data_IF_121639598405
#
_entry.id   IF_121639598405
#
_cell.length_a   1.000
_cell.length_b   1.000
_cell.length_c   1.000
_cell.angle_alpha   90.00
_cell.angle_beta   90.00
_cell.angle_gamma   90.00
#
_symmetry.space_group_name_H-M   'P 1'
#
loop_
_entity.id
_entity.type
_entity.pdbx_description
1 polymer ?
#
# COMPACT_ATOMS: atom_id res chain seq x y z
N UNK A 1 4.77 -7.20 21.62
CA UNK A 1 3.92 -8.32 20.80
C UNK A 1 2.84 -8.77 21.63
N UNK A 2 1.58 -8.33 21.37
CA UNK A 2 0.35 -8.62 21.84
C UNK A 2 -0.31 -9.68 21.41
N UNK A 3 -0.27 -11.45 22.19
CA UNK A 3 -0.47 -12.26 21.31
C UNK A 3 -2.09 -12.23 20.71
N UNK A 4 -2.79 -12.82 19.93
CA UNK A 4 -4.26 -12.89 19.54
C UNK A 4 -4.37 -11.20 19.08
N UNK A 5 -3.66 -10.53 18.79
CA UNK A 5 -3.85 -9.09 18.12
C UNK A 5 -4.32 -9.28 16.42
N UNK A 6 -5.79 -8.73 16.74
CA UNK A 6 -6.62 -8.54 14.95
C UNK A 6 -6.82 -7.20 14.37
N UNK A 7 -6.65 -7.09 13.53
CA UNK A 7 -7.13 -5.67 12.52
C UNK A 7 -8.27 -5.20 12.00
N UNK A 8 -9.02 -5.19 11.95
CA UNK A 8 -10.15 -5.35 10.71
C UNK A 8 -9.91 -3.50 10.54
N UNK A 9 -10.21 -3.02 8.95
CA UNK A 9 -9.83 -2.08 7.88
C UNK A 9 -11.42 -2.31 7.39
N UNK A 10 -12.22 -0.99 7.43
CA UNK A 10 -13.47 -1.31 6.93
C UNK A 10 -13.28 0.07 5.98
N UNK A 11 -13.19 0.64 4.59
CA UNK A 11 -13.53 1.44 4.10
C UNK A 11 -14.93 2.08 4.04
N UNK A 12 -14.65 3.35 4.14
CA UNK A 12 -15.64 4.34 4.74
C UNK A 12 -15.73 4.43 5.76
N UNK A 13 -15.56 3.73 7.08
CA UNK A 13 -16.11 2.96 7.55
C UNK A 13 -15.09 3.65 9.73
N UNK A 14 -14.19 2.56 9.72
CA UNK A 14 -13.43 2.39 10.82
C UNK A 14 -12.36 1.03 10.51
N UNK A 15 -10.64 1.24 11.77
CA UNK A 15 -10.06 0.49 11.53
C UNK A 15 -10.16 0.52 13.38
N UNK A 16 -10.95 -0.72 13.50
CA UNK A 16 -11.11 -1.89 14.90
C UNK A 16 -9.91 -2.77 14.81
N UNK A 17 -10.04 -2.78 16.33
CA UNK A 17 -8.98 -3.79 17.07
C UNK A 17 -9.14 -4.59 18.12
N UNK A 18 -8.81 -6.05 17.80
CA UNK A 18 -8.93 -6.82 19.28
C UNK A 18 -7.42 -7.07 19.65
N UNK A 19 -7.49 -7.26 20.87
CA UNK A 19 -6.15 -7.76 21.32
C UNK A 19 -6.43 -8.80 22.46
N UNK A 20 -6.91 -9.51 21.97
CA UNK A 20 -7.73 -11.08 22.43
C UNK A 20 -8.36 -12.46 21.00
N UNK A 21 -7.70 -12.45 20.46
CA UNK A 21 -8.24 -13.06 19.45
C UNK A 21 -9.40 -12.66 19.48
N UNK A 22 -10.26 -11.61 19.12
CA UNK A 22 -11.58 -11.38 18.81
C UNK A 22 -12.58 -11.53 19.74
N UNK A 23 -12.25 -11.36 20.38
CA UNK A 23 -13.67 -12.14 21.89
C UNK A 23 -13.93 -10.35 22.19
N UNK A 24 -13.05 -9.48 21.95
CA UNK A 24 -13.72 -8.25 22.69
C UNK A 24 -13.11 -7.53 20.98
N UNK A 25 -13.41 -6.11 20.90
CA UNK A 25 -13.17 -5.34 19.86
C UNK A 25 -13.09 -4.19 20.22
N UNK A 26 -12.17 -3.33 20.11
CA UNK A 26 -12.00 -1.54 20.61
C UNK A 26 -12.31 -1.08 19.20
N UNK A 27 -13.00 0.42 19.52
CA UNK A 27 -13.08 0.79 18.02
C UNK A 27 -12.55 1.86 17.57
N UNK A 28 -12.54 1.88 16.48
CA UNK A 28 -11.41 3.36 16.03
C UNK A 28 -10.95 4.20 17.11
N UNK A 29 -9.56 4.55 17.02
CA UNK A 29 -9.50 6.08 18.01
C UNK A 29 -9.52 7.23 16.81
N UNK A 30 -9.82 8.47 17.69
CA UNK A 30 -9.68 9.81 16.83
C UNK A 30 -8.95 10.20 16.02
N UNK A 31 -8.12 9.93 15.98
CA UNK A 31 -6.91 10.40 15.40
C UNK A 31 -6.89 8.81 14.31
N UNK A 32 -7.08 7.63 14.20
CA UNK A 32 -7.12 6.95 13.65
C UNK A 32 -7.47 7.42 11.99
N UNK A 33 -7.61 6.26 11.37
CA UNK A 33 -7.63 6.50 9.63
C UNK A 33 -9.18 6.08 9.72
N UNK A 34 -10.02 6.60 8.58
CA UNK A 34 -11.23 6.93 9.13
C UNK A 34 -11.46 5.61 7.67
N UNK A 35 -10.89 5.75 6.32
CA UNK A 35 -11.27 5.24 5.29
C UNK A 35 -9.94 4.15 4.75
N UNK A 36 -9.82 3.07 5.57
CA UNK A 36 -8.36 2.09 5.43
C UNK A 36 -8.73 1.50 4.41
N UNK A 37 -7.76 1.61 2.94
CA UNK A 37 -8.01 0.39 1.84
C UNK A 37 -7.13 -0.51 1.78
N UNK A 38 -5.96 -0.72 2.67
CA UNK A 38 -5.39 -1.63 2.90
C UNK A 38 -4.53 -0.93 4.31
N UNK A 39 -3.84 -2.43 5.30
CA UNK A 39 -3.67 -2.12 6.26
C UNK A 39 -2.17 -3.11 6.18
N UNK A 40 -0.89 -2.63 6.48
CA UNK A 40 -0.32 -3.62 6.61
C UNK A 40 0.90 -3.84 8.01
N UNK A 41 0.87 -4.74 8.48
CA UNK A 41 2.12 -4.69 9.88
C UNK A 41 3.58 -5.55 9.56
N UNK A 42 4.65 -4.42 9.68
CA UNK A 42 5.93 -5.19 9.46
C UNK A 42 5.69 -6.61 10.23
N UNK A 43 7.04 -7.93 9.60
CA UNK A 43 6.59 -8.79 10.35
C UNK A 43 8.15 -9.04 11.46
N UNK A 44 8.90 -8.26 11.24
CA UNK A 44 10.35 -7.99 12.03
C UNK A 44 10.33 -7.08 12.70
N UNK A 45 9.02 -6.21 12.91
CA UNK A 45 8.24 -5.09 13.47
C UNK A 45 6.66 -4.82 14.25
N UNK A 46 6.45 -5.70 14.99
CA UNK A 46 4.85 -5.70 14.94
C UNK A 46 3.64 -4.66 15.50
N UNK A 47 4.93 -3.90 15.84
CA UNK A 47 4.22 -3.10 16.84
C UNK A 47 4.51 -1.53 15.64
N UNK A 48 4.72 -1.49 14.09
CA UNK A 48 4.78 -1.41 12.85
C UNK A 48 3.62 -1.18 12.22
N UNK A 49 2.36 -0.48 12.00
CA UNK A 49 1.59 -0.95 11.14
C UNK A 49 1.53 0.53 10.45
N UNK A 50 0.93 0.30 9.14
CA UNK A 50 1.26 1.04 7.78
C UNK A 50 -0.65 1.49 7.57
N UNK A 51 -1.21 1.97 6.93
CA UNK A 51 -2.29 2.06 6.38
C UNK A 51 -2.35 3.10 5.42
N UNK A 52 -2.71 2.21 4.74
CA UNK A 52 -3.67 3.48 3.36
C UNK A 52 -4.99 3.80 3.37
N UNK A 53 -5.31 4.90 3.32
CA UNK A 53 -6.44 5.07 3.58
C UNK A 53 -7.00 6.76 2.98
N UNK A 54 -8.09 6.60 2.14
CA UNK A 54 -8.98 7.34 1.51
C UNK A 54 -8.90 9.17 2.42
N UNK A 55 -8.23 9.15 3.44
CA UNK A 55 -8.28 9.86 4.05
C UNK A 55 -6.51 10.25 4.63
N UNK A 56 -5.84 9.68 3.75
CA UNK A 56 -3.93 9.82 3.71
C UNK A 56 -3.33 8.48 3.94
N UNK A 57 -2.52 8.72 3.82
CA UNK A 57 -1.22 7.46 4.71
C UNK A 57 -1.00 7.70 5.94
N UNK A 58 -0.97 6.75 7.08
CA UNK A 58 -1.11 7.01 8.27
C UNK A 58 0.02 5.59 8.87
N UNK A 59 0.75 5.98 9.87
CA UNK A 59 1.62 4.86 10.74
C UNK A 59 1.45 5.02 12.23
N UNK A 60 1.86 4.09 12.88
CA UNK A 60 1.66 3.78 14.05
C UNK A 60 2.98 2.88 14.21
N UNK A 61 3.52 3.13 15.88
CA UNK A 61 4.46 2.97 16.27
C UNK A 61 4.34 2.09 17.68
N UNK A 62 3.21 1.94 18.02
CA UNK A 62 2.75 1.33 19.60
C UNK A 62 1.90 0.30 19.32
N UNK A 63 1.59 -0.19 18.16
CA UNK A 63 0.25 -1.60 17.73
C UNK A 63 -1.12 -0.51 17.11
N UNK A 64 -1.10 0.50 16.80
CA UNK A 64 -2.03 1.18 16.71
C UNK A 64 -2.58 2.23 17.76
N UNK A 65 -2.21 2.37 18.67
CA UNK A 65 -2.69 2.99 20.19
C UNK A 65 -2.49 4.20 19.32
N UNK A 66 -1.64 4.95 18.90
CA UNK A 66 -1.34 6.25 18.19
C UNK A 66 -1.18 5.97 16.53
N UNK A 67 -1.67 7.18 16.05
CA UNK A 67 -1.21 6.92 14.24
C UNK A 67 -0.80 8.52 14.33
N UNK A 68 0.10 8.43 12.96
CA UNK A 68 0.83 9.44 12.90
C UNK A 68 0.47 9.76 11.37
N UNK A 69 0.63 11.10 10.74
CA UNK A 69 0.36 11.82 8.92
C UNK A 69 1.39 11.48 8.69
N UNK A 70 2.43 10.78 8.34
CA UNK A 70 3.56 10.94 7.58
C UNK A 70 4.16 11.70 5.95
N UNK A 71 3.05 12.64 5.57
CA UNK A 71 2.59 12.87 4.15
C UNK A 71 3.26 13.66 3.80
N UNK A 72 4.55 14.32 4.23
CA UNK A 72 5.61 15.02 3.45
C UNK A 72 5.68 14.65 2.37
N UNK A 73 5.55 15.53 1.16
CA UNK A 73 5.59 14.92 -0.31
C UNK A 73 4.77 14.11 -0.91
N UNK A 74 3.84 13.92 -0.55
CA UNK A 74 2.86 13.44 -0.99
C UNK A 74 1.43 14.96 -1.39
N UNK A 75 1.45 14.73 -3.08
CA UNK A 75 0.55 15.07 -3.85
C UNK A 75 -0.69 14.91 -4.08
N UNK A 76 -1.10 13.34 -3.99
CA UNK A 76 -1.92 12.62 -4.26
C UNK A 76 -2.19 12.27 -2.65
N UNK A 77 -3.87 12.17 -1.93
CA UNK A 77 -3.61 11.52 -0.36
C UNK A 77 -4.63 10.68 -0.37
N UNK A 78 -5.50 10.20 -1.42
CA UNK A 78 -6.18 9.23 -1.93
C UNK A 78 -5.59 7.82 -1.85
N UNK A 79 -5.10 7.58 -0.49
CA UNK A 79 -3.82 6.44 -0.97
C UNK A 79 -4.66 4.37 -0.94
N UNK A 80 -4.12 4.36 -2.10
CA UNK A 80 -5.19 3.11 -2.39
C UNK A 80 -4.63 1.69 -1.41
N UNK A 81 -3.18 1.75 -1.98
CA UNK A 81 -2.34 0.37 -1.83
C UNK A 81 -0.75 0.79 -1.30
N UNK A 82 -0.06 -0.06 -0.32
CA UNK A 82 1.27 0.64 0.20
C UNK A 82 1.72 -0.77 -0.29
N UNK A 83 3.32 -0.99 0.19
CA UNK A 83 4.12 -2.03 0.01
C UNK A 83 5.39 -1.87 1.36
N UNK A 84 5.62 -2.38 2.53
CA UNK A 84 7.10 -1.71 2.83
C UNK A 84 7.55 -2.88 2.59
N UNK A 85 9.17 -2.54 2.59
CA UNK A 85 9.95 -3.07 2.45
C UNK A 85 10.28 -4.41 3.69
N UNK A 86 10.67 -5.75 3.27
CA UNK A 86 10.75 -6.56 3.66
C UNK A 86 12.04 -6.26 5.27
N UNK A 87 13.34 -5.72 4.69
CA UNK A 87 14.82 -5.38 5.36
C UNK A 87 14.28 -4.16 6.10
N UNK A 88 13.61 -2.78 5.67
CA UNK A 88 13.64 -2.04 6.13
C UNK A 88 12.50 -1.34 6.12
N UNK A 89 11.59 -1.70 7.44
CA UNK A 89 10.21 -0.94 7.59
C UNK A 89 10.26 0.19 7.22
N UNK A 90 11.31 1.52 7.53
CA UNK A 90 11.09 2.53 6.70
C UNK A 90 10.92 2.92 5.38
N UNK A 91 11.25 1.85 4.53
CA UNK A 91 11.25 2.00 3.15
C UNK A 91 9.74 1.51 2.47
N UNK A 92 9.14 2.53 1.78
CA UNK A 92 7.14 1.79 1.56
C UNK A 92 7.39 2.61 0.10
N UNK A 93 6.49 1.69 -0.59
CA UNK A 93 5.97 2.21 -2.21
C UNK A 93 4.60 2.50 -1.76
N UNK A 94 3.50 3.20 -2.24
CA UNK A 94 2.03 3.46 -2.41
C UNK A 94 1.62 3.85 -3.47
N UNK A 95 1.13 4.00 -3.77
CA UNK A 95 -0.21 4.40 -5.05
C UNK A 95 -1.11 5.06 -4.66
N UNK A 96 -1.58 6.51 -5.04
CA UNK A 96 -2.08 7.13 -4.58
C UNK A 96 -2.70 8.05 -6.06
N UNK A 97 -3.88 8.19 -5.71
CA UNK A 97 -4.97 9.36 -6.90
C UNK A 97 -5.71 10.57 -6.29
N UNK A 98 -5.41 11.79 -6.97
CA UNK A 98 -6.10 13.43 -6.58
C UNK A 98 -7.24 13.16 -5.71
N UNK A 99 -7.75 12.13 -5.74
CA UNK A 99 -9.72 12.09 -5.16
C UNK A 99 -9.89 10.02 -5.16
N UNK A 100 -10.88 10.11 -4.62
CA UNK A 100 -11.65 8.71 -5.13
C UNK A 100 -12.28 8.43 -5.99
N UNK A 101 -12.72 9.77 -7.02
CA UNK A 101 -12.90 9.50 -8.41
C UNK A 101 -12.08 9.14 -9.52
N UNK A 102 -11.20 10.13 -9.04
CA UNK A 102 -9.61 9.12 -9.95
C UNK A 102 -9.35 8.71 -9.51
N UNK A 103 -9.23 7.69 -8.61
CA UNK A 103 -8.82 6.34 -8.46
C UNK A 103 -9.46 5.05 -8.81
N UNK A 104 -11.18 5.47 -9.25
CA UNK A 104 -11.93 4.43 -9.83
C UNK A 104 -12.93 4.27 -11.30
N UNK A 105 -12.39 5.44 -11.32
CA UNK A 105 -13.48 6.51 -12.83
C UNK A 105 -12.55 7.37 -13.36
N UNK A 106 -13.07 7.29 -14.38
CA UNK A 106 -12.21 7.65 -15.73
C UNK A 106 -12.78 9.78 -15.80
N UNK A 107 -12.35 10.56 -15.81
CA UNK A 107 -10.41 10.14 -15.94
C UNK A 107 -9.70 10.03 -15.05
N UNK A 108 -9.18 8.57 -15.14
CA UNK A 108 -8.17 7.93 -14.12
C UNK A 108 -7.16 8.52 -14.38
N UNK A 109 -6.02 8.97 -13.14
CA UNK A 109 -5.59 9.27 -12.98
C UNK A 109 -4.35 8.87 -11.51
N UNK A 110 -3.20 7.98 -11.35
CA UNK A 110 -2.82 7.19 -10.13
C UNK A 110 -1.50 7.57 -10.34
N UNK A 111 -0.84 7.69 -8.97
CA UNK A 111 1.04 7.89 -9.04
C UNK A 111 1.33 6.97 -8.25
N UNK A 112 2.36 6.32 -8.25
CA UNK A 112 3.43 5.82 -7.22
C UNK A 112 4.16 7.01 -6.74
N UNK A 113 4.50 7.07 -5.47
CA UNK A 113 5.13 7.27 -4.69
C UNK A 113 6.12 6.65 -3.24
N UNK A 114 7.34 6.50 -3.04
CA UNK A 114 8.25 6.43 -2.58
C UNK A 114 8.75 6.74 -1.50
N UNK A 115 8.82 6.59 0.07
CA UNK A 115 9.79 6.94 0.94
C UNK A 115 10.80 5.40 0.98
N UNK A 116 11.65 6.96 1.30
CA UNK A 116 13.15 5.59 1.92
C UNK A 116 13.28 6.21 3.26
N UNK A 117 14.06 5.37 4.15
CA UNK A 117 14.64 5.58 5.48
C UNK A 117 15.06 7.23 5.95
N UNK A 118 14.47 7.70 6.59
CA UNK A 118 14.46 9.21 7.20
C UNK A 118 14.61 10.10 5.84
N UNK A 119 13.30 10.04 4.96
CA UNK A 119 13.02 10.82 3.96
C UNK A 119 11.67 11.20 3.70
N UNK A 120 11.19 12.09 3.14
CA UNK A 120 10.16 12.66 2.95
C UNK A 120 9.42 11.93 1.62
N UNK A 121 7.88 12.01 1.16
CA UNK A 121 7.63 10.95 0.21
C UNK A 121 8.38 11.57 -1.27
N UNK A 122 8.78 10.77 -1.95
CA UNK A 122 9.05 11.21 -3.51
C UNK A 122 8.05 10.40 -4.85
N UNK A 123 7.23 11.39 -5.82
CA UNK A 123 6.76 11.02 -6.78
C UNK A 123 7.95 10.19 -7.33
N UNK A 124 7.32 8.57 -7.90
CA UNK A 124 8.26 8.28 -8.96
C UNK A 124 7.98 7.90 -9.98
N UNK A 125 8.77 9.18 -11.02
CA UNK A 125 8.82 9.75 -12.27
C UNK A 125 9.17 9.01 -13.36
N UNK A 126 9.96 8.26 -12.88
CA UNK A 126 11.10 7.37 -14.14
C UNK A 126 10.18 6.20 -14.25
N UNK A 127 8.75 6.19 -13.92
CA UNK A 127 8.24 4.86 -14.48
C UNK A 127 7.99 4.53 -16.21
N UNK A 128 7.46 3.10 -16.61
CA UNK A 128 7.65 2.75 -17.85
C UNK A 128 6.30 3.15 -18.44
N UNK A 129 5.53 3.49 -17.63
CA UNK A 129 3.79 3.58 -17.70
C UNK A 129 3.56 5.29 -17.50
N UNK A 130 2.86 5.67 -18.22
CA UNK A 130 2.19 7.11 -18.24
C UNK A 130 0.99 6.97 -17.24
N UNK A 131 0.86 7.88 -15.92
CA UNK A 131 -0.20 8.08 -15.06
C UNK A 131 -1.40 8.13 -15.50
N UNK A 132 -1.28 8.56 -16.76
CA UNK A 132 -2.98 8.95 -17.25
C UNK A 132 -3.84 7.89 -18.00
N UNK A 133 -5.11 7.89 -17.57
CA UNK A 133 -5.86 6.67 -17.85
C UNK A 133 -6.04 5.88 -16.99
N UNK A 134 -5.19 5.40 -15.95
CA UNK A 134 -4.77 4.43 -15.00
C UNK A 134 -5.52 5.15 -13.46
N UNK A 135 -6.34 4.04 -12.88
CA UNK A 135 -6.79 3.62 -12.06
C UNK A 135 -5.43 3.17 -10.91
N UNK A 136 -5.67 2.98 -9.38
CA UNK A 136 -4.95 2.90 -8.57
C UNK A 136 -4.04 1.32 -8.76
N UNK A 137 -2.78 1.24 -8.58
CA UNK A 137 -2.05 -0.06 -8.15
C UNK A 137 -2.17 -0.57 -6.98
N UNK A 138 -1.80 -1.90 -7.80
CA UNK A 138 -1.77 -2.86 -6.01
C UNK A 138 -0.39 -3.30 -5.69
N UNK A 139 -0.19 -2.98 -5.04
CA UNK A 139 1.67 -2.88 -4.73
C UNK A 139 1.99 -4.27 -3.81
N UNK A 140 3.08 -4.91 -3.70
CA UNK A 140 3.14 -5.82 -3.46
C UNK A 140 5.21 -6.17 -2.89
N UNK A 141 5.43 -5.91 -1.73
CA UNK A 141 7.07 -6.51 -1.34
C UNK A 141 7.18 -7.67 -1.39
N UNK A 142 8.47 -8.06 -1.95
CA UNK A 142 8.82 -9.71 -2.12
C UNK A 142 9.15 -10.14 -0.42
N UNK A 143 8.32 -11.26 -0.13
CA UNK A 143 8.72 -11.22 1.38
C UNK A 143 10.10 -11.76 2.18
N UNK A 144 11.08 -12.26 1.53
CA UNK A 144 12.54 -12.50 1.60
C UNK A 144 13.82 -11.77 1.06
N UNK A 145 13.26 -10.85 0.31
CA UNK A 145 14.09 -9.94 -0.93
C UNK A 145 14.53 -8.88 -0.70
N UNK A 146 14.84 -7.45 0.17
CA UNK A 146 15.16 -6.98 0.81
C UNK A 146 14.95 -5.80 -1.00
N UNK A 147 14.66 -4.96 -0.81
CA UNK A 147 14.37 -3.48 -2.03
C UNK A 147 13.56 -4.29 -3.37
N UNK A 148 12.99 -5.54 -2.80
CA UNK A 148 11.94 -6.25 -4.20
C UNK A 148 10.87 -5.28 -3.89
N UNK A 149 10.29 -4.91 -4.76
CA UNK A 149 8.64 -4.67 -5.69
C UNK A 149 7.76 -4.92 -6.48
N UNK A 150 7.09 -5.27 -6.41
CA UNK A 150 5.89 -5.18 -7.50
C UNK A 150 4.56 -4.72 -7.68
N UNK A 151 4.34 -3.78 -9.05
CA UNK A 151 3.27 -3.37 -8.98
C UNK A 151 2.44 -3.80 -10.02
N UNK A 152 1.18 -4.34 -9.73
CA UNK A 152 -0.04 -4.11 -10.57
C UNK A 152 -0.56 -3.32 -11.04
N UNK A 153 -1.03 -2.74 -12.28
CA UNK A 153 -1.04 -1.48 -12.58
C UNK A 153 -1.91 -1.39 -13.86
N UNK A 154 -2.92 -2.09 -14.16
CA UNK A 154 -3.66 -1.79 -15.38
C UNK A 154 -3.19 -3.18 -16.13
N UNK A 155 -3.20 -4.22 -16.09
CA UNK A 155 -2.96 -5.41 -16.59
C UNK A 155 -1.18 -4.92 -17.10
N UNK A 156 -0.33 -4.26 -16.75
CA UNK A 156 1.00 -4.40 -16.22
C UNK A 156 1.70 -4.80 -15.15
N UNK A 157 2.40 -5.65 -15.16
CA UNK A 157 3.18 -5.84 -14.18
C UNK A 157 4.67 -5.34 -14.13
N UNK A 158 4.59 -4.38 -13.11
CA UNK A 158 6.00 -3.94 -13.11
C UNK A 158 6.70 -4.42 -11.65
N UNK A 159 7.94 -4.74 -11.46
CA UNK A 159 8.97 -4.92 -10.73
C UNK A 159 9.81 -3.76 -10.58
N UNK A 160 10.35 -3.28 -9.44
CA UNK A 160 11.70 -2.79 -9.14
C UNK A 160 12.69 -3.70 -8.13
N UNK A 161 13.67 -3.76 -7.99
CA UNK A 161 15.15 -4.05 -7.27
C UNK A 161 15.56 -3.42 -6.45
N UNK A 162 15.25 -1.95 -6.30
CA UNK A 162 16.01 -1.08 -5.82
C UNK A 162 15.66 -0.66 -4.95
N UNK A 163 14.45 -1.09 -4.12
CA UNK A 163 13.60 -0.26 -3.12
C UNK A 163 12.71 0.41 -3.93
N UNK A 164 12.20 0.95 -4.76
CA UNK A 164 10.99 0.96 -5.79
C UNK A 164 11.64 2.51 -6.16
N UNK A 165 12.81 2.22 -5.94
CA UNK A 165 12.87 3.65 -6.83
C UNK A 165 13.51 3.90 -8.29
N UNK A 166 13.25 2.59 -9.38
CA UNK A 166 13.58 2.47 -10.59
C UNK A 166 12.65 0.95 -11.20
N UNK A 167 11.75 0.78 -11.92
CA UNK A 167 10.72 -0.14 -12.53
C UNK A 167 10.92 -0.34 -13.57
N UNK A 168 10.46 -1.92 -13.79
CA UNK A 168 10.54 -2.50 -15.08
C UNK A 168 9.31 -2.94 -15.49
N UNK A 169 8.76 -3.09 -16.69
CA UNK A 169 8.05 -4.34 -16.92
C UNK A 169 7.99 -5.80 -16.84
N UNK A 170 7.68 -6.41 -16.49
CA UNK A 170 7.58 -8.27 -16.62
C UNK A 170 6.82 -8.16 -17.50
N UNK A 171 7.87 -8.98 -18.63
CA UNK A 171 6.67 -9.51 -19.74
C UNK A 171 6.08 -10.71 -19.21
N UNK A 172 4.41 -10.21 -19.92
CA UNK A 172 3.81 -10.89 -19.42
C UNK A 172 2.81 -11.46 -20.63
N UNK A 173 2.75 -12.49 -20.54
CA UNK A 173 1.63 -13.02 -22.17
C UNK A 173 0.36 -13.24 -21.74
N UNK A 174 -0.70 -12.50 -21.65
CA UNK A 174 -2.16 -12.66 -20.89
C UNK A 174 -2.76 -13.13 -21.94
N UNK A 175 -3.88 -14.41 -22.01
CA UNK A 175 -4.58 -14.87 -22.51
C UNK A 175 -5.73 -13.70 -23.08
N UNK A 176 -5.97 -13.77 -24.16
CA UNK A 176 -7.01 -12.66 -24.97
C UNK A 176 -8.26 -11.98 -23.97
N UNK A 177 -8.91 -13.47 -23.19
CA UNK A 177 -10.05 -13.53 -22.60
C UNK A 177 -9.51 -12.66 -21.22
N UNK A 178 -8.97 -12.26 -20.75
CA UNK A 178 -8.46 -11.89 -19.59
C UNK A 178 -7.97 -10.32 -19.32
N UNK A 179 -7.74 -9.74 -20.61
CA UNK A 179 -7.47 -8.42 -20.41
C UNK A 179 -7.95 -7.38 -20.63
N UNK A 180 -9.50 -7.59 -19.89
CA UNK A 180 -10.85 -6.57 -19.84
C UNK A 180 -10.89 -6.66 -18.42
N UNK A 181 -10.17 -7.23 -17.36
CA UNK A 181 -11.04 -7.62 -16.33
C UNK A 181 -9.95 -6.90 -15.15
N UNK A 182 -10.78 -6.38 -14.24
CA UNK A 182 -10.20 -5.45 -13.09
C UNK A 182 -9.31 -6.61 -12.32
N UNK A 183 -8.18 -6.11 -11.63
CA UNK A 183 -7.28 -6.54 -10.96
C UNK A 183 -7.81 -6.37 -9.11
N UNK A 184 -7.65 -7.79 -8.96
CA UNK A 184 -8.14 -7.65 -7.35
C UNK A 184 -7.23 -7.50 -6.24
N UNK A 185 -5.98 -8.63 -6.92
CA UNK A 185 -5.11 -8.89 -5.80
C UNK A 185 -3.42 -9.23 -6.23
N UNK A 186 -2.36 -8.84 -5.76
CA UNK A 186 -1.12 -9.37 -5.97
C UNK A 186 -0.64 -10.38 -4.58
N UNK A 187 0.10 -11.21 -5.05
CA UNK A 187 0.88 -12.23 -4.13
C UNK A 187 1.91 -12.57 -4.97
N UNK A 188 3.11 -12.54 -4.08
CA UNK A 188 4.54 -12.93 -4.68
C UNK A 188 4.77 -14.24 -3.53
N UNK A 189 4.68 -15.31 -3.87
CA UNK A 189 4.89 -16.89 -3.20
C UNK A 189 6.30 -17.27 -4.22
N UNK A 190 7.49 -18.02 -2.82
CA UNK A 190 8.45 -18.54 -3.41
C UNK A 190 7.96 -20.34 -3.87
N UNK A 191 8.37 -20.70 -4.83
CA UNK A 191 8.37 -22.13 -5.30
C UNK A 191 9.53 -22.50 -4.72
N UNK A 192 9.28 -23.29 -4.01
CA UNK A 192 10.50 -24.36 -3.15
C UNK A 192 10.96 -25.80 -3.80
#
# INVERSE_FOLDING_TARGET
HVQGRLFAAIEAGALIRSDDSGRTWLDRIPEGPRDSHQLWIHPASPDRLYSAAGDGYFESYDGGGTWRHSEEGLRHRYVWSLAVDRGDPDTIILSAASSARASHYEPAESHLYRRAANSAWKEVRNMPLSPAGRHTAILAAHPNEPGWFYAVWENDVLCSTDGGANWQKVEITWPMAWVFNEQCALAIAEIG
#
